data_IF_374482645590
#
_entry.id   IF_374482645590
#
_cell.length_a   1.000
_cell.length_b   1.000
_cell.length_c   1.000
_cell.angle_alpha   90.00
_cell.angle_beta   90.00
_cell.angle_gamma   90.00
#
_symmetry.space_group_name_H-M   'P 1'
#
loop_
_entity.id
_entity.type
_entity.pdbx_description
1 polymer ?
#
# COMPACT_ATOMS: atom_id res chain seq x y z
N UNK A 1 -6.20 -13.46 -9.60
CA UNK A 1 -7.12 -14.10 -8.36
C UNK A 1 -8.11 -12.59 -8.23
N UNK A 2 -9.35 -12.64 -9.28
CA UNK A 2 -10.32 -11.33 -8.66
C UNK A 2 -10.87 -11.56 -7.42
N UNK A 3 -11.20 -11.06 -6.72
CA UNK A 3 -11.54 -11.04 -5.71
C UNK A 3 -13.10 -10.18 -5.95
N UNK A 4 -14.21 -11.50 -5.58
CA UNK A 4 -15.73 -11.12 -6.15
C UNK A 4 -16.32 -10.48 -4.97
N UNK A 5 -16.53 -9.40 -5.20
CA UNK A 5 -17.29 -8.63 -3.95
C UNK A 5 -18.97 -8.59 -4.20
N UNK A 6 -19.69 -9.51 -3.49
CA UNK A 6 -21.32 -9.04 -3.40
C UNK A 6 -21.55 -9.20 -2.15
N UNK A 7 -21.05 -8.39 -1.04
CA UNK A 7 -21.05 -8.07 0.04
C UNK A 7 -20.67 -6.54 1.16
N UNK A 8 -20.90 -5.84 1.50
CA UNK A 8 -20.68 -4.85 2.19
C UNK A 8 -19.40 -4.19 2.15
N UNK A 9 -19.11 -2.59 2.77
CA UNK A 9 -18.22 -2.34 2.62
C UNK A 9 -17.32 -3.01 4.16
N UNK A 10 -17.71 -3.33 4.69
CA UNK A 10 -16.84 -4.37 6.02
C UNK A 10 -16.13 -5.37 5.31
N UNK A 11 -16.68 -6.06 4.11
CA UNK A 11 -16.13 -7.46 3.36
C UNK A 11 -14.55 -6.71 2.77
N UNK A 12 -14.84 -5.20 2.01
CA UNK A 12 -13.93 -4.85 1.53
C UNK A 12 -12.72 -4.26 2.22
N UNK A 13 -12.63 -3.78 2.98
CA UNK A 13 -11.64 -3.55 4.62
C UNK A 13 -10.68 -4.56 5.00
N UNK A 14 -11.77 -5.71 5.09
CA UNK A 14 -10.83 -7.30 5.15
C UNK A 14 -9.98 -7.70 4.10
N UNK A 15 -10.68 -8.01 2.93
CA UNK A 15 -10.07 -8.16 1.81
C UNK A 15 -8.94 -7.49 1.96
N UNK A 16 -8.67 -6.13 1.92
CA UNK A 16 -7.46 -5.47 1.65
C UNK A 16 -6.52 -5.29 2.49
N UNK A 17 -7.01 -5.71 4.10
CA UNK A 17 -5.87 -5.97 4.72
C UNK A 17 -5.57 -7.56 4.20
N UNK A 18 -6.42 -8.78 4.14
CA UNK A 18 -5.79 -9.76 3.77
C UNK A 18 -4.98 -9.90 2.44
N UNK A 19 -5.22 -8.91 1.97
CA UNK A 19 -4.09 -8.91 0.28
C UNK A 19 -3.07 -8.07 0.99
N UNK A 20 -2.83 -7.42 2.19
CA UNK A 20 -1.53 -6.68 2.42
C UNK A 20 -1.61 -4.54 1.91
N UNK A 21 -2.71 -4.49 2.39
CA UNK A 21 -3.31 -3.39 2.34
C UNK A 21 -3.24 -2.49 3.95
N UNK A 22 -2.07 -2.33 4.14
CA UNK A 22 -1.22 -2.52 5.48
C UNK A 22 -0.96 -0.85 5.83
N UNK A 23 -1.37 -0.30 6.91
CA UNK A 23 -0.42 1.10 7.16
C UNK A 23 1.12 1.05 6.72
N UNK A 24 1.76 1.75 6.51
CA UNK A 24 3.19 1.53 5.88
C UNK A 24 3.28 0.62 4.79
N UNK A 25 2.24 -0.16 4.05
CA UNK A 25 2.73 -0.74 3.00
C UNK A 25 3.10 -0.06 1.64
N UNK A 26 4.09 -0.52 0.67
CA UNK A 26 4.70 1.01 -0.23
C UNK A 26 3.53 -0.47 -1.22
N UNK A 27 2.92 0.99 -2.24
CA UNK A 27 2.45 0.29 -3.37
C UNK A 27 2.81 1.30 -4.22
N UNK A 28 2.66 0.55 -5.60
CA UNK A 28 3.11 1.17 -6.56
C UNK A 28 2.17 0.55 -7.74
N UNK A 29 1.50 2.04 -8.61
CA UNK A 29 0.48 1.80 -10.02
C UNK A 29 1.37 0.98 -10.73
N UNK A 30 0.77 -0.14 -11.45
CA UNK A 30 1.75 -0.65 -12.68
C UNK A 30 0.52 -0.49 -13.85
N UNK A 31 -0.19 -0.66 -13.72
CA UNK A 31 -1.16 0.01 -14.94
C UNK A 31 -2.52 0.17 -14.56
N UNK A 32 -3.50 0.92 -15.58
CA UNK A 32 -4.92 1.17 -15.77
C UNK A 32 -5.57 0.45 -16.58
N UNK A 33 -6.43 -0.34 -16.40
CA UNK A 33 -7.27 -1.22 -17.36
C UNK A 33 -7.43 -0.27 -18.69
N UNK A 34 -7.25 -0.64 -19.69
CA UNK A 34 -7.73 0.03 -21.29
C UNK A 34 -8.99 -0.02 -21.96
N UNK A 35 -10.03 -0.84 -21.37
CA UNK A 35 -11.31 -0.34 -21.63
C UNK A 35 -12.18 -0.82 -20.05
N UNK A 36 -12.48 0.73 -20.06
CA UNK A 36 -13.47 1.50 -18.81
C UNK A 36 -12.35 1.49 -17.13
N UNK A 37 -11.23 1.76 -17.55
CA UNK A 37 -10.48 2.25 -16.71
C UNK A 37 -10.72 1.15 -14.71
N UNK A 38 -10.75 0.38 -15.28
CA UNK A 38 -11.02 -0.65 -14.04
C UNK A 38 -10.42 -2.23 -14.82
N UNK A 39 -9.51 -2.97 -13.93
CA UNK A 39 -9.05 -2.73 -12.64
C UNK A 39 -7.77 -1.78 -12.54
N UNK A 40 -7.42 -1.24 -11.68
CA UNK A 40 -6.18 -0.65 -11.17
C UNK A 40 -4.70 -2.31 -10.84
N UNK A 41 -4.59 -2.14 -11.73
CA UNK A 41 -2.71 -3.03 -11.38
C UNK A 41 -1.83 -2.42 -10.04
N UNK A 42 -1.83 -3.08 -9.14
CA UNK A 42 -1.07 -2.27 -8.38
C UNK A 42 0.29 -3.26 -7.73
N UNK A 43 1.54 -2.81 -7.50
CA UNK A 43 1.93 -4.16 -6.15
C UNK A 43 2.53 -3.57 -5.10
N UNK A 44 2.29 -3.84 -4.16
CA UNK A 44 2.82 -4.13 -3.07
C UNK A 44 3.64 -4.98 -2.40
N UNK A 45 4.51 -3.91 -1.62
CA UNK A 45 5.81 -4.43 -1.27
C UNK A 45 6.45 -4.96 -2.15
N UNK A 46 7.14 -4.54 -3.34
CA UNK A 46 7.32 -5.06 -4.26
C UNK A 46 7.32 -6.54 -4.80
N UNK A 47 6.66 -6.89 -4.34
CA UNK A 47 6.15 -8.97 -3.91
C UNK A 47 5.36 -9.22 -5.02
N UNK A 48 4.14 -8.68 -4.32
CA UNK A 48 2.70 -9.18 -4.92
C UNK A 48 2.35 -7.90 -5.71
N UNK A 49 1.29 -8.54 -6.88
CA UNK A 49 0.94 -8.21 -7.64
C UNK A 49 -0.67 -7.78 -8.00
N UNK A 50 -1.51 -6.89 -7.45
CA UNK A 50 -2.78 -7.00 -7.41
C UNK A 50 -3.90 -6.35 -8.96
N UNK A 51 -4.79 -6.48 -8.84
CA UNK A 51 -5.92 -5.83 -9.76
C UNK A 51 -6.81 -5.50 -8.83
N UNK A 52 -7.29 -4.48 -8.42
CA UNK A 52 -7.95 -3.57 -7.30
C UNK A 52 -9.23 -3.19 -8.29
N UNK A 53 -10.44 -3.07 -8.17
CA UNK A 53 -11.92 -2.58 -9.02
C UNK A 53 -11.60 -1.12 -7.84
N UNK A 54 -12.44 -0.52 -9.26
CA UNK A 54 -12.98 1.04 -8.52
C UNK A 54 -13.03 0.85 -7.18
N UNK A 55 -13.99 -0.14 -6.44
CA UNK A 55 -14.28 0.16 -5.06
C UNK A 55 -13.73 0.27 -4.38
N UNK A 56 -12.80 -0.96 -4.75
CA UNK A 56 -11.81 -1.19 -3.19
C UNK A 56 -10.63 0.05 -3.65
N UNK A 57 -10.06 0.13 -4.67
CA UNK A 57 -9.29 1.53 -5.19
C UNK A 57 -9.93 2.78 -4.27
N UNK A 58 -11.06 3.28 -4.26
CA UNK A 58 -11.51 3.89 -3.46
C UNK A 58 -11.26 4.30 -1.95
N UNK A 59 -11.40 3.27 -1.61
CA UNK A 59 -11.10 2.76 -0.26
C UNK A 59 -9.76 2.49 0.55
N UNK A 60 -8.58 2.64 -0.29
CA UNK A 60 -7.31 2.64 -0.10
C UNK A 60 -6.57 4.21 -0.28
N UNK A 61 -6.33 4.81 1.01
CA UNK A 61 -5.96 5.96 1.38
C UNK A 61 -4.51 5.88 0.98
N UNK A 62 -3.66 6.87 0.09
CA UNK A 62 -2.00 6.61 0.40
C UNK A 62 -1.31 7.83 0.48
N UNK A 63 -0.40 7.86 1.11
CA UNK A 63 0.51 9.08 1.16
C UNK A 63 1.74 9.47 0.22
N UNK A 64 2.04 10.49 0.58
CA UNK A 64 3.50 10.43 -0.13
C UNK A 64 4.51 8.96 0.52
N UNK A 65 5.67 8.54 -0.81
CA UNK A 65 6.37 7.26 -0.62
C UNK A 65 7.73 8.16 0.32
N UNK A 66 7.64 7.77 1.48
CA UNK A 66 8.48 7.90 2.95
C UNK A 66 9.72 6.98 2.23
N UNK A 67 10.67 7.47 2.03
CA UNK A 67 11.89 6.89 2.40
C UNK A 67 12.04 5.97 3.52
N UNK A 68 11.92 4.56 4.25
CA UNK A 68 12.09 3.85 5.61
C UNK A 68 13.63 4.43 6.19
N UNK A 69 14.55 4.30 4.69
CA UNK A 69 15.54 4.52 5.63
C UNK A 69 16.32 5.99 6.06
N UNK A 70 15.05 6.78 6.16
CA UNK A 70 15.44 7.81 6.77
C UNK A 70 14.58 8.30 8.32
N UNK A 71 14.22 6.68 8.80
CA UNK A 71 12.99 6.73 10.33
C UNK A 71 14.16 6.18 11.06
N UNK A 72 15.10 5.85 10.37
CA UNK A 72 16.95 4.82 11.21
C UNK A 72 16.80 6.17 12.15
N UNK A 73 16.49 6.66 13.17
CA UNK A 73 16.93 7.56 14.06
C UNK A 73 18.40 8.31 13.89
N UNK A 74 18.53 9.55 13.21
CA UNK A 74 19.94 10.08 13.60
C UNK A 74 19.94 11.26 15.22
N UNK A 75 19.84 9.89 16.27
CA UNK A 75 19.69 10.27 17.13
C UNK A 75 19.86 9.18 18.53
N UNK A 76 21.19 8.82 18.60
CA UNK A 76 21.90 8.29 19.40
C UNK A 76 23.02 7.89 19.84
N UNK A 77 24.16 8.11 19.86
CA UNK A 77 25.39 8.02 20.53
C UNK A 77 26.95 8.76 20.58
N UNK A 78 26.60 9.62 21.91
CA UNK A 78 27.71 10.09 22.19
C UNK A 78 29.13 10.63 21.66
N UNK A 79 28.93 11.73 21.09
CA UNK A 79 30.09 12.85 21.65
C UNK A 79 30.30 13.49 22.93
N UNK A 80 30.47 12.92 24.04
CA UNK A 80 31.03 13.55 25.45
C UNK A 80 32.01 12.37 25.80
N UNK A 81 33.59 13.04 25.06
CA UNK A 81 34.76 12.80 25.58
C UNK A 81 35.42 13.99 24.89
N UNK A 82 35.66 14.81 25.84
CA UNK A 82 37.07 15.74 26.13
C UNK A 82 36.35 17.23 26.23
N UNK A 83 36.42 17.10 27.71
CA UNK A 83 37.45 18.07 28.27
C UNK A 83 37.35 18.64 29.26
#
# INVERSE_FOLDING_TARGET
LAVSSEMGGHDIERGLLEMGFVEGARVEVLHHGFLGQDPLAVRINQTMTIALRRCEANAVLVGPLHDSAVEAKPGLTLEYASS
#
